data_IF_847167739220
#
_entry.id   IF_847167739220
#
_cell.length_a   1.000
_cell.length_b   1.000
_cell.length_c   1.000
_cell.angle_alpha   90.00
_cell.angle_beta   90.00
_cell.angle_gamma   90.00
#
_symmetry.space_group_name_H-M   'P 1'
#
loop_
_entity.id
_entity.type
_entity.pdbx_description
1 polymer ?
#
# COMPACT_ATOMS: atom_id res chain seq x y z
N UNK A 1 10.77 -8.24 -40.50
CA UNK A 1 8.96 -8.57 -39.45
C UNK A 1 7.86 -8.21 -40.18
N UNK A 2 7.54 -8.95 -41.68
CA UNK A 2 6.71 -8.82 -42.40
C UNK A 2 5.10 -9.45 -41.87
N UNK A 3 5.51 -9.51 -40.63
CA UNK A 3 4.11 -10.02 -40.22
C UNK A 3 3.58 -9.55 -38.68
N UNK A 4 4.37 -8.46 -38.62
CA UNK A 4 3.82 -7.80 -37.20
C UNK A 4 2.25 -6.91 -37.55
N UNK A 5 0.94 -7.11 -36.92
CA UNK A 5 0.09 -6.64 -37.08
C UNK A 5 -0.37 -6.26 -36.13
N UNK A 6 0.23 -6.05 -34.77
CA UNK A 6 0.34 -5.06 -33.77
C UNK A 6 1.04 -4.32 -32.96
N UNK A 7 0.99 -3.51 -32.02
CA UNK A 7 1.73 -3.59 -30.86
C UNK A 7 1.57 -2.39 -29.59
N UNK A 8 1.69 -3.61 -28.31
CA UNK A 8 1.13 -3.03 -27.01
C UNK A 8 2.30 -2.66 -26.23
N UNK A 9 2.61 -1.14 -25.74
CA UNK A 9 3.14 -0.42 -25.01
C UNK A 9 2.46 0.28 -23.91
N UNK A 10 3.32 0.94 -22.98
CA UNK A 10 2.70 1.93 -22.13
C UNK A 10 2.22 3.54 -22.82
N UNK A 11 1.53 4.28 -21.79
CA UNK A 11 0.95 5.68 -22.65
C UNK A 11 2.31 6.84 -22.94
N UNK A 12 3.76 6.16 -22.22
CA UNK A 12 4.87 7.08 -22.38
C UNK A 12 5.06 7.88 -23.74
N UNK A 13 4.88 9.65 -23.88
CA UNK A 13 5.02 10.14 -24.92
C UNK A 13 6.62 9.42 -25.76
N UNK A 14 7.11 8.86 -25.53
CA UNK A 14 8.61 7.87 -26.16
C UNK A 14 7.76 6.71 -26.87
N UNK A 15 6.63 5.88 -26.38
CA UNK A 15 6.07 4.94 -26.62
C UNK A 15 5.04 5.22 -27.89
N UNK A 16 3.63 5.50 -27.08
CA UNK A 16 2.71 5.88 -27.67
C UNK A 16 2.64 7.16 -28.66
N UNK A 17 3.72 8.36 -28.50
CA UNK A 17 3.59 9.61 -29.11
C UNK A 17 3.25 9.59 -30.49
N UNK A 18 2.80 10.29 -31.04
CA UNK A 18 2.31 10.37 -32.85
C UNK A 18 3.05 11.05 -33.36
N UNK A 19 3.74 11.85 -33.14
CA UNK A 19 4.91 12.27 -33.94
C UNK A 19 6.50 11.16 -34.15
N UNK A 20 7.11 11.14 -32.68
CA UNK A 20 8.54 10.26 -33.02
C UNK A 20 8.27 9.28 -31.79
N UNK A 21 7.14 8.85 -31.66
CA UNK A 21 7.03 7.53 -30.76
C UNK A 21 7.53 6.35 -31.60
N UNK A 22 7.82 5.23 -30.78
CA UNK A 22 8.21 4.02 -31.02
C UNK A 22 6.72 3.76 -31.79
N UNK A 23 5.77 3.75 -31.14
CA UNK A 23 4.35 3.22 -32.34
C UNK A 23 4.38 4.17 -33.59
N UNK A 24 4.66 4.98 -33.90
CA UNK A 24 4.99 6.08 -35.16
C UNK A 24 6.03 4.92 -36.42
N UNK A 25 7.04 5.17 -35.46
CA UNK A 25 8.18 4.44 -35.99
C UNK A 25 7.83 3.26 -36.79
N UNK A 26 7.20 2.19 -35.74
CA UNK A 26 6.82 1.13 -36.23
C UNK A 26 5.48 0.86 -37.07
N UNK A 27 4.40 1.88 -36.96
CA UNK A 27 3.77 2.51 -38.06
C UNK A 27 4.14 2.26 -39.42
N UNK A 28 4.92 3.33 -39.12
CA UNK A 28 5.56 3.70 -41.03
C UNK A 28 6.47 2.74 -41.83
N UNK A 29 6.96 1.67 -40.95
CA UNK A 29 7.61 0.51 -41.98
C UNK A 29 6.70 -0.63 -41.72
N UNK A 30 5.54 -0.67 -40.61
CA UNK A 30 4.75 -1.97 -40.88
C UNK A 30 3.12 -1.18 -40.28
N UNK A 31 2.27 -0.62 -41.74
CA UNK A 31 1.39 -0.03 -41.40
C UNK A 31 0.12 -0.80 -40.74
N UNK A 32 0.14 -2.01 -40.97
CA UNK A 32 -0.86 -3.36 -40.26
C UNK A 32 -0.71 -2.88 -39.07
N UNK A 33 0.58 -2.68 -37.94
CA UNK A 33 0.83 -3.05 -36.74
C UNK A 33 0.21 -1.44 -35.87
N UNK A 34 -0.95 -1.87 -35.59
CA UNK A 34 -1.83 -0.88 -34.80
C UNK A 34 -1.20 -1.13 -33.73
N UNK A 35 -0.88 0.42 -32.64
CA UNK A 35 -0.99 0.34 -31.39
C UNK A 35 -2.24 -0.16 -30.54
N UNK A 36 -2.61 -0.78 -29.35
CA UNK A 36 -2.90 -0.86 -28.11
C UNK A 36 -2.07 -0.29 -26.94
N UNK A 37 -2.74 0.42 -26.50
CA UNK A 37 -2.26 1.26 -25.38
C UNK A 37 -2.60 0.30 -23.98
N UNK A 38 -1.60 -0.14 -23.06
CA UNK A 38 -1.92 -0.82 -22.00
C UNK A 38 -2.53 -0.87 -21.55
N UNK A 39 -3.76 -1.94 -21.43
CA UNK A 39 -5.12 -1.72 -20.35
C UNK A 39 -4.53 -1.77 -18.87
N UNK A 40 -3.01 -2.50 -18.11
CA UNK A 40 -2.85 -2.40 -16.85
C UNK A 40 -2.10 -0.69 -16.75
N UNK A 41 -1.92 -0.41 -17.39
CA UNK A 41 -0.95 1.05 -17.89
C UNK A 41 -2.41 2.34 -17.55
N UNK A 42 -2.88 2.13 -18.14
CA UNK A 42 -4.56 2.73 -17.57
C UNK A 42 -5.14 2.20 -16.67
N UNK A 43 -5.12 1.68 -16.24
CA UNK A 43 -5.70 1.09 -14.82
C UNK A 43 -4.95 1.64 -13.98
N UNK A 44 -3.93 1.96 -13.76
CA UNK A 44 -2.71 2.12 -13.47
C UNK A 44 -3.11 3.90 -12.88
N UNK A 45 -2.94 4.27 -14.15
CA UNK A 45 -3.35 5.87 -14.03
C UNK A 45 -4.34 6.36 -13.48
N UNK A 46 -5.90 5.86 -13.99
CA UNK A 46 -7.27 5.81 -13.69
C UNK A 46 -7.08 5.68 -12.25
N UNK A 47 -6.30 4.75 -11.50
CA UNK A 47 -6.07 4.58 -9.57
C UNK A 47 -5.64 5.49 -9.24
N UNK A 48 -4.64 6.09 -9.72
CA UNK A 48 -3.21 7.70 -9.61
C UNK A 48 -4.00 8.85 -9.67
N UNK A 49 -4.96 9.11 -10.60
CA UNK A 49 -5.98 10.20 -10.63
C UNK A 49 -7.18 10.15 -9.26
N UNK A 50 -7.30 9.04 -8.91
CA UNK A 50 -8.04 8.99 -7.94
C UNK A 50 -7.49 9.19 -6.26
N UNK A 51 -6.60 8.34 -6.67
CA UNK A 51 -5.48 8.96 -5.29
C UNK A 51 -5.16 10.87 -4.98
N UNK A 52 -5.87 11.79 -5.61
CA UNK A 52 -6.11 13.10 -5.68
C UNK A 52 -7.01 13.56 -4.75
N UNK A 53 -7.71 12.67 -4.91
CA UNK A 53 -9.18 13.07 -3.79
C UNK A 53 -8.81 12.91 -2.28
N UNK A 54 -8.66 13.93 -1.60
CA UNK A 54 -8.51 14.02 -0.06
C UNK A 54 -8.94 13.09 0.73
N UNK A 55 -10.24 12.50 0.72
CA UNK A 55 -10.57 11.49 1.28
C UNK A 55 -10.17 10.26 1.46
N UNK A 56 -9.76 9.51 -0.09
CA UNK A 56 -9.14 8.64 -0.40
C UNK A 56 -7.75 8.59 0.16
N UNK A 57 -6.57 9.52 -0.05
CA UNK A 57 -5.46 10.06 -0.06
C UNK A 57 -4.97 9.93 1.53
N UNK A 58 -5.80 10.25 2.12
CA UNK A 58 -6.03 10.64 3.73
C UNK A 58 -6.18 9.11 4.62
N UNK A 59 -7.25 8.23 3.94
CA UNK A 59 -7.27 6.95 4.33
C UNK A 59 -6.35 5.92 3.93
N UNK A 60 -5.77 5.89 3.13
CA UNK A 60 -4.29 5.16 2.35
C UNK A 60 -3.14 5.72 3.36
N UNK A 61 -2.93 6.63 3.55
CA UNK A 61 -2.03 7.33 4.33
C UNK A 61 -2.16 6.39 5.63
N UNK A 62 -3.21 6.48 6.39
CA UNK A 62 -3.68 5.40 7.91
C UNK A 62 -3.20 4.46 7.83
N UNK A 63 -3.60 3.44 6.79
CA UNK A 63 -3.26 2.26 6.36
C UNK A 63 -1.93 1.82 6.55
N UNK A 64 -1.15 3.20 5.39
CA UNK A 64 0.04 3.14 5.35
C UNK A 64 1.03 3.18 6.65
N UNK A 65 0.35 4.11 7.41
CA UNK A 65 0.60 4.26 8.84
C UNK A 65 1.18 3.19 9.98
N UNK A 66 -0.70 2.69 9.84
CA UNK A 66 -0.54 1.02 10.82
C UNK A 66 0.20 -0.08 9.88
N UNK A 67 0.53 -0.13 8.62
CA UNK A 67 1.59 -1.24 8.09
C UNK A 67 2.76 -1.06 8.44
N UNK A 68 3.62 0.06 8.48
CA UNK A 68 4.41 0.60 8.48
C UNK A 68 5.00 0.18 10.35
N UNK A 69 4.06 0.75 11.40
CA UNK A 69 4.05 0.16 12.56
C UNK A 69 4.32 -0.95 12.79
N UNK A 70 3.70 -1.99 12.59
CA UNK A 70 3.54 -3.35 12.97
C UNK A 70 4.60 -4.36 12.12
N UNK A 71 5.37 -3.57 11.00
CA UNK A 71 6.18 -4.17 10.26
C UNK A 71 7.70 -3.59 10.89
N UNK A 72 7.81 -2.27 11.35
CA UNK A 72 9.15 -1.87 11.34
C UNK A 72 9.54 -1.58 13.22
N UNK A 73 7.67 -2.07 13.82
CA UNK A 73 8.53 -1.87 15.55
C UNK A 73 8.46 -3.79 16.20
N UNK A 74 9.60 -3.94 16.46
CA UNK A 74 9.52 -5.25 17.12
C UNK A 74 8.12 -5.37 18.08
N UNK A 75 8.15 -5.16 18.63
CA UNK A 75 7.58 -5.18 19.92
C UNK A 75 5.95 -4.84 19.29
N UNK A 76 5.28 -3.60 18.90
CA UNK A 76 3.84 -3.88 18.05
C UNK A 76 3.88 -5.02 16.88
N UNK A 77 4.61 -5.76 15.89
CA UNK A 77 4.85 -6.77 15.56
C UNK A 77 4.20 -7.93 16.43
N UNK A 78 5.10 -8.11 17.51
CA UNK A 78 5.04 -9.61 18.64
C UNK A 78 3.19 -9.26 18.44
N UNK A 79 3.14 -7.56 19.37
CA UNK A 79 1.54 -7.91 20.28
C UNK A 79 0.54 -8.33 19.28
N UNK A 80 0.98 -7.38 17.71
CA UNK A 80 0.02 -8.18 16.65
C UNK A 80 -0.03 -9.33 16.28
N UNK A 81 0.62 -10.13 16.39
CA UNK A 81 1.19 -12.24 15.77
C UNK A 81 0.34 -12.61 16.95
N UNK A 82 0.24 -12.56 18.08
CA UNK A 82 -0.07 -12.59 19.56
C UNK A 82 -1.62 -12.66 19.25
N UNK A 83 -2.17 -11.58 18.91
CA UNK A 83 -3.52 -11.52 18.84
C UNK A 83 -4.00 -12.10 17.45
N UNK A 84 -3.00 -12.18 16.37
CA UNK A 84 -3.61 -13.31 15.47
C UNK A 84 -4.16 -14.32 15.94
N UNK A 85 -2.89 -15.20 17.08
CA UNK A 85 -2.91 -16.49 17.08
C UNK A 85 -3.80 -16.63 18.03
N UNK A 86 -4.73 -15.66 18.65
CA UNK A 86 -5.93 -15.98 19.52
C UNK A 86 -7.21 -15.67 19.27
N UNK A 87 -7.15 -14.33 18.27
CA UNK A 87 -8.25 -13.97 18.20
C UNK A 87 -9.39 -14.66 16.18
N UNK A 88 -7.78 -15.26 15.43
CA UNK A 88 -7.99 -15.27 14.19
C UNK A 88 -6.67 -16.52 13.99
N UNK A 89 -7.18 -18.00 14.77
CA UNK A 89 -6.17 -19.04 14.48
C UNK A 89 -5.65 -19.11 13.41
N UNK A 90 -7.20 -19.44 12.80
CA UNK A 90 -7.47 -20.09 11.28
C UNK A 90 -6.90 -19.08 10.03
N UNK A 91 -7.04 -18.04 10.47
CA UNK A 91 -6.55 -16.94 9.15
C UNK A 91 -5.45 -17.62 8.40
N UNK A 92 -5.26 -17.31 6.91
CA UNK A 92 -4.10 -17.65 6.37
C UNK A 92 -3.43 -16.49 5.63
N UNK A 93 -3.98 -15.76 6.29
CA UNK A 93 -2.97 -13.80 6.71
C UNK A 93 -2.54 -13.99 7.46
N UNK A 94 -1.37 -13.94 8.02
CA UNK A 94 -0.54 -13.70 9.41
C UNK A 94 0.10 -11.85 9.37
N UNK A 95 0.42 -11.79 8.15
CA UNK A 95 1.29 -10.54 8.22
C UNK A 95 0.38 -9.42 7.25
N UNK A 96 0.50 -8.17 7.38
CA UNK A 96 0.23 -6.45 6.80
C UNK A 96 1.39 -7.05 5.76
N UNK A 97 1.08 -6.13 4.34
CA UNK A 97 1.85 -5.75 3.06
C UNK A 97 1.95 -4.23 3.01
N UNK A 98 2.94 -3.57 2.37
CA UNK A 98 3.43 -2.25 2.17
C UNK A 98 2.84 -2.88 0.99
N UNK A 99 1.85 -1.44 1.03
CA UNK A 99 1.78 -0.69 0.14
C UNK A 99 2.88 0.08 -1.22
N UNK A 100 2.57 -0.66 -2.82
CA UNK A 100 3.30 -0.48 -3.33
C UNK A 100 2.93 1.30 -3.73
N UNK A 101 4.14 2.43 -3.71
CA UNK A 101 3.17 3.83 -4.46
C UNK A 101 3.00 4.11 -5.82
N UNK A 102 3.18 2.75 -6.54
CA UNK A 102 4.11 2.85 -8.32
C UNK A 102 2.62 1.67 -8.66
N UNK A 103 2.21 0.43 -8.15
CA UNK A 103 1.66 -0.53 -8.63
C UNK A 103 0.53 -0.58 -8.15
N UNK A 104 -0.43 0.00 -8.30
CA UNK A 104 -2.12 0.10 -7.83
C UNK A 104 -2.64 -1.18 -7.79
N UNK A 105 -2.18 -2.30 -8.72
CA UNK A 105 -3.12 -3.36 -8.52
C UNK A 105 -2.57 -4.23 -7.50
N UNK A 106 -1.16 -4.38 -7.20
CA UNK A 106 -0.51 -4.34 -5.74
C UNK A 106 -1.08 -3.71 -4.45
N UNK A 107 -1.03 -2.84 -4.46
CA UNK A 107 -1.94 -2.09 -3.36
C UNK A 107 -3.83 -2.64 -2.73
N UNK A 108 -4.41 -3.33 -4.04
CA UNK A 108 -5.90 -3.97 -3.84
C UNK A 108 -5.61 -5.20 -2.86
N UNK A 109 -4.49 -5.94 -3.69
CA UNK A 109 -4.25 -7.01 -2.50
C UNK A 109 -3.93 -6.93 -1.16
N UNK A 110 -2.80 -6.14 -1.00
CA UNK A 110 -2.47 -5.36 0.37
C UNK A 110 -3.73 -4.74 1.58
N UNK A 111 -4.69 -4.26 0.60
CA UNK A 111 -5.96 -3.41 1.40
C UNK A 111 -7.28 -4.81 1.30
N UNK A 112 -7.25 -5.57 0.71
CA UNK A 112 -8.26 -6.40 1.11
C UNK A 112 -7.46 -7.63 1.94
N UNK A 113 -5.87 -8.25 2.51
CA UNK A 113 -5.29 -8.48 3.81
C UNK A 113 -5.56 -7.57 4.75
N UNK A 114 -5.35 -6.26 4.53
CA UNK A 114 -5.08 -5.13 5.93
C UNK A 114 -6.98 -5.24 6.39
N UNK A 115 -7.94 -5.27 4.98
CA UNK A 115 -9.36 -5.75 5.61
C UNK A 115 -9.89 -7.13 6.36
N UNK A 116 -9.04 -7.92 5.82
CA UNK A 116 -9.13 -9.18 6.43
C UNK A 116 -8.54 -9.66 7.44
N UNK A 117 -7.70 -8.38 8.53
CA UNK A 117 -7.19 -8.73 9.09
C UNK A 117 -7.36 -7.73 10.43
N UNK A 118 -8.36 -6.46 9.93
CA UNK A 118 -9.01 -5.29 10.39
C UNK A 118 -9.14 -5.30 12.12
N UNK A 119 -10.24 -6.38 12.24
CA UNK A 119 -9.95 -6.73 13.60
C UNK A 119 -9.24 -7.04 15.14
N UNK A 120 -8.05 -7.39 14.36
CA UNK A 120 -6.98 -8.02 15.01
C UNK A 120 -5.83 -6.62 15.08
N UNK A 121 -5.91 -5.67 13.99
CA UNK A 121 -5.42 -4.76 14.09
C UNK A 121 -5.92 -3.58 15.32
N UNK A 122 -7.18 -3.52 15.10
CA UNK A 122 -7.92 -2.46 16.30
C UNK A 122 -7.32 -3.05 17.75
N UNK A 123 -7.81 -4.17 17.78
CA UNK A 123 -6.90 -5.33 18.92
C UNK A 123 -5.82 -4.88 19.67
N UNK A 124 -4.97 -4.91 18.50
CA UNK A 124 -3.63 -4.70 18.48
C UNK A 124 -3.24 -3.27 19.27
N UNK A 125 -4.30 -2.10 18.37
CA UNK A 125 -3.74 -0.84 18.63
C UNK A 125 -4.34 -0.43 19.76
N UNK A 126 -4.94 -1.01 20.15
CA UNK A 126 -5.63 -0.56 21.56
C UNK A 126 -4.97 -1.43 22.85
N UNK A 127 -4.50 -2.20 22.49
CA UNK A 127 -3.39 -2.83 23.52
C UNK A 127 -1.81 -2.26 23.86
N UNK A 128 -1.93 -1.63 22.38
CA UNK A 128 -0.43 -0.79 22.27
C UNK A 128 -0.67 0.62 23.17
N UNK A 129 -1.81 1.11 22.92
CA UNK A 129 -2.24 2.73 23.25
C UNK A 129 -2.18 2.39 24.85
N UNK A 130 -3.19 1.14 25.41
CA UNK A 130 -3.06 0.83 26.65
C UNK A 130 -1.34 0.88 27.63
N UNK A 131 -0.68 -0.27 26.89
CA UNK A 131 0.46 -0.39 27.52
C UNK A 131 1.35 1.27 27.68
N UNK A 132 0.77 1.82 26.23
CA UNK A 132 1.91 2.95 26.59
C UNK A 132 1.70 3.98 27.55
N UNK A 133 0.10 3.99 27.63
CA UNK A 133 -0.50 5.12 28.29
C UNK A 133 -0.21 4.48 30.22
N UNK A 134 0.17 3.42 30.02
CA UNK A 134 0.65 3.00 31.50
C UNK A 134 2.35 3.52 31.58
N UNK A 135 2.91 3.21 30.87
CA UNK A 135 4.39 3.98 31.20
C UNK A 135 3.90 5.27 31.63
N UNK A 136 3.48 6.06 31.33
CA UNK A 136 3.85 7.79 31.06
C UNK A 136 3.00 7.95 32.04
N UNK A 137 1.77 7.21 32.96
CA UNK A 137 1.34 7.26 34.19
C UNK A 137 2.58 7.04 35.13
N UNK A 138 3.43 5.96 34.61
CA UNK A 138 4.26 5.54 36.12
C UNK A 138 5.56 6.64 36.07
N UNK A 139 6.23 7.13 35.08
CA UNK A 139 7.30 8.21 34.87
C UNK A 139 6.81 9.45 35.64
N UNK A 140 5.39 9.26 36.04
CA UNK A 140 4.64 10.77 36.58
C UNK A 140 4.83 10.32 37.78
N UNK A 141 4.66 9.59 38.64
CA UNK A 141 4.79 9.25 40.21
C UNK A 141 6.00 8.95 40.59
N UNK A 142 7.40 8.73 40.05
CA UNK A 142 8.41 8.90 40.62
C UNK A 142 9.14 10.36 40.44
N UNK A 143 8.74 11.57 39.76
CA UNK A 143 8.91 12.53 40.06
C UNK A 143 8.28 13.32 41.09
N UNK A 144 7.26 12.49 41.88
CA UNK A 144 6.83 13.89 42.92
C UNK A 144 6.99 13.01 43.88
N UNK A 145 7.67 12.06 44.33
CA UNK A 145 8.85 11.46 45.72
C UNK A 145 10.20 12.09 45.90
N UNK A 146 10.73 12.93 45.29
CA UNK A 146 11.55 13.91 45.38
C UNK A 146 11.76 15.10 46.38
N UNK A 147 10.34 16.38 46.27
CA UNK A 147 10.54 17.45 47.05
C UNK A 147 9.78 17.06 48.24
N UNK A 148 9.87 16.19 48.91
CA UNK A 148 9.85 16.59 49.83
C UNK A 148 11.19 15.89 51.06
N UNK A 149 12.52 16.56 50.94
CA UNK A 149 13.13 17.07 52.27
C UNK A 149 13.96 17.99 52.29
#
# INVERSE_FOLDING_TARGET
MTKCVGQGYDGAANMAGHLSGVQTRIRENYPKARYIHCASHRLNLTLSNVMSIPAIRNCLGVVSQVVNLFRNHSNANKIFQETIQEHAPDSKKKRLLRLCDTRFIERHDNIIVFLELFECIVMALEEIAQRTWTISSTGINSSLSESKK
#
